data_IF_007803729510
#
_entry.id   IF_007803729510
#
_cell.length_a   1.000
_cell.length_b   1.000
_cell.length_c   1.000
_cell.angle_alpha   90.00
_cell.angle_beta   90.00
_cell.angle_gamma   90.00
#
_symmetry.space_group_name_H-M   'P 1'
#
loop_
_entity.id
_entity.type
_entity.pdbx_description
1 polymer ?
#
# COMPACT_ATOMS: atom_id res chain seq x y z
N UNK A 1 29.52 -24.21 -3.76
CA UNK A 1 28.68 -24.24 -4.98
C UNK A 1 27.80 -24.06 -4.57
N UNK A 2 27.30 -22.07 -4.41
CA UNK A 2 26.05 -21.66 -4.32
C UNK A 2 25.53 -21.03 -5.83
N UNK A 3 24.88 -21.68 -6.41
CA UNK A 3 23.78 -21.75 -7.44
C UNK A 3 23.18 -19.87 -7.55
N UNK A 4 23.69 -19.29 -8.48
CA UNK A 4 22.62 -18.45 -8.52
C UNK A 4 21.08 -18.17 -8.28
N UNK A 5 20.17 -17.49 -7.05
CA UNK A 5 19.50 -17.57 -6.54
C UNK A 5 19.44 -16.15 -6.91
N UNK A 6 19.57 -15.33 -7.71
CA UNK A 6 19.34 -14.00 -8.01
C UNK A 6 18.74 -13.52 -9.13
N UNK A 7 17.75 -13.19 -9.13
CA UNK A 7 16.74 -12.64 -10.36
C UNK A 7 16.24 -13.85 -11.46
N UNK A 8 15.61 -14.46 -10.56
CA UNK A 8 14.06 -14.77 -11.71
C UNK A 8 12.57 -14.24 -10.80
N UNK A 9 12.54 -13.19 -11.05
CA UNK A 9 10.72 -12.98 -10.92
C UNK A 9 9.99 -13.70 -11.43
N UNK A 10 9.40 -14.67 -11.24
CA UNK A 10 8.97 -15.79 -11.85
C UNK A 10 7.60 -15.27 -12.46
N UNK A 11 7.02 -14.56 -11.82
CA UNK A 11 5.74 -14.26 -12.71
C UNK A 11 6.00 -13.10 -13.48
N UNK A 12 7.05 -12.39 -14.05
CA UNK A 12 7.31 -11.79 -15.37
C UNK A 12 7.56 -12.81 -16.31
N UNK A 13 7.49 -13.86 -16.44
CA UNK A 13 6.58 -15.61 -17.41
C UNK A 13 5.53 -15.40 -17.87
N UNK A 14 4.65 -14.94 -17.44
CA UNK A 14 3.44 -14.28 -17.46
C UNK A 14 2.78 -13.21 -18.01
N UNK A 15 3.96 -12.05 -18.58
CA UNK A 15 3.76 -10.88 -19.01
C UNK A 15 3.10 -11.01 -20.61
N UNK A 16 2.62 -10.14 -20.89
CA UNK A 16 1.86 -10.13 -22.39
C UNK A 16 3.23 -10.03 -23.04
N UNK A 17 3.09 -10.94 -24.56
CA UNK A 17 4.32 -10.89 -25.23
C UNK A 17 3.75 -10.09 -26.61
N UNK A 18 2.64 -10.40 -26.70
CA UNK A 18 1.62 -9.79 -27.93
C UNK A 18 0.59 -8.70 -27.54
N UNK A 19 0.20 -7.55 -28.50
CA UNK A 19 -1.03 -6.81 -28.40
C UNK A 19 -1.92 -7.30 -27.73
N UNK A 20 -2.28 -8.47 -29.10
CA UNK A 20 -3.43 -9.79 -28.69
C UNK A 20 -3.43 -10.13 -26.68
N UNK A 21 -2.34 -10.26 -26.10
CA UNK A 21 -2.20 -10.89 -25.13
C UNK A 21 -2.57 -9.41 -23.78
N UNK A 22 -3.20 -8.58 -24.20
CA UNK A 22 -3.23 -7.54 -23.07
C UNK A 22 -5.01 -7.34 -23.00
N UNK A 23 -4.82 -7.48 -21.55
CA UNK A 23 -6.18 -7.48 -20.81
C UNK A 23 -6.93 -6.18 -21.11
N UNK A 24 -6.26 -5.42 -21.70
CA UNK A 24 -6.79 -4.12 -21.97
C UNK A 24 -7.99 -3.69 -23.50
N UNK A 25 -9.13 -3.17 -23.12
CA UNK A 25 -10.11 -2.57 -24.35
C UNK A 25 -8.89 -2.23 -25.70
N UNK A 26 -9.68 -2.71 -26.48
CA UNK A 26 -8.69 -2.67 -27.94
C UNK A 26 -8.25 -1.28 -28.47
N UNK A 27 -10.16 -0.63 -28.57
CA UNK A 27 -9.63 0.67 -28.46
C UNK A 27 -8.44 1.52 -28.00
N UNK A 28 -8.15 1.33 -26.65
CA UNK A 28 -7.75 2.38 -26.30
C UNK A 28 -5.97 1.49 -26.34
N UNK A 29 -5.50 0.64 -26.53
CA UNK A 29 -4.34 0.33 -27.28
C UNK A 29 -4.15 0.63 -28.28
N UNK A 30 -5.26 0.81 -29.08
CA UNK A 30 -5.32 1.70 -30.89
C UNK A 30 -5.15 3.35 -30.55
N UNK A 31 -5.61 3.86 -29.30
CA UNK A 31 -5.34 5.17 -29.36
C UNK A 31 -3.88 5.36 -29.12
N UNK A 32 -3.12 4.44 -28.11
CA UNK A 32 -1.58 4.78 -28.09
C UNK A 32 -1.01 4.12 -29.07
N UNK A 33 -1.02 3.29 -30.08
CA UNK A 33 -0.16 3.06 -30.81
C UNK A 33 -0.33 3.97 -31.54
N UNK A 34 -1.44 4.55 -32.02
CA UNK A 34 -2.07 5.27 -33.08
C UNK A 34 -0.67 6.89 -33.14
N UNK A 35 -0.85 7.34 -31.17
CA UNK A 35 -0.21 8.10 -31.04
C UNK A 35 1.50 8.01 -31.19
N UNK A 36 1.58 7.34 -30.42
CA UNK A 36 3.28 6.56 -30.24
C UNK A 36 3.65 6.98 -31.93
N UNK A 37 2.96 6.08 -32.86
CA UNK A 37 3.47 6.30 -34.13
C UNK A 37 3.48 7.35 -35.41
N UNK A 38 2.96 8.08 -34.46
CA UNK A 38 2.10 9.31 -35.24
C UNK A 38 3.37 10.03 -34.83
N UNK A 39 4.05 10.12 -34.04
CA UNK A 39 4.88 11.16 -33.62
C UNK A 39 6.46 10.76 -33.66
N UNK A 40 6.75 9.52 -33.15
CA UNK A 40 8.14 8.56 -33.13
C UNK A 40 9.11 8.79 -34.59
N UNK A 41 8.32 9.33 -35.41
CA UNK A 41 9.48 9.52 -36.78
C UNK A 41 9.48 10.85 -37.19
N UNK A 42 8.96 11.93 -36.28
CA UNK A 42 8.86 13.61 -36.55
C UNK A 42 9.81 13.37 -35.51
N UNK A 43 10.62 14.38 -35.74
CA UNK A 43 11.55 14.62 -34.50
C UNK A 43 10.66 15.81 -33.73
N UNK A 44 10.20 15.36 -32.64
CA UNK A 44 8.53 16.23 -32.15
C UNK A 44 9.20 16.16 -30.87
N UNK A 45 8.71 17.01 -30.21
CA UNK A 45 8.97 17.25 -28.45
C UNK A 45 6.92 17.03 -28.12
N UNK A 46 6.26 15.66 -28.66
CA UNK A 46 5.38 15.93 -28.28
C UNK A 46 5.29 14.94 -26.91
N UNK A 47 4.59 15.18 -26.00
CA UNK A 47 3.88 14.80 -25.07
C UNK A 47 2.67 14.32 -24.84
N UNK A 48 2.95 12.59 -23.90
CA UNK A 48 1.53 11.77 -23.97
C UNK A 48 1.32 11.58 -22.18
N UNK A 49 0.42 11.77 -21.63
CA UNK A 49 0.29 11.54 -20.22
C UNK A 49 -0.78 10.44 -20.35
N UNK A 50 -0.81 9.60 -19.96
CA UNK A 50 -1.41 8.40 -19.63
C UNK A 50 -1.63 8.39 -17.88
N UNK A 51 -3.14 8.34 -17.34
CA UNK A 51 -3.79 8.40 -16.41
C UNK A 51 -4.68 6.88 -16.47
N UNK A 52 -4.92 6.66 -14.60
CA UNK A 52 -6.10 5.21 -14.44
C UNK A 52 -5.38 4.75 -13.41
N UNK A 53 -6.52 3.70 -13.10
CA UNK A 53 -5.96 2.89 -11.68
C UNK A 53 -4.87 2.12 -11.61
N UNK A 54 -4.35 2.13 -10.44
CA UNK A 54 -3.06 1.13 -10.13
C UNK A 54 -3.12 -0.16 -10.94
N UNK A 55 -2.33 -1.12 -12.14
CA UNK A 55 -2.24 -1.87 -12.06
C UNK A 55 -2.95 -2.26 -13.18
N UNK A 56 -3.87 -1.48 -13.98
CA UNK A 56 -4.63 -1.49 -15.50
C UNK A 56 -3.89 -1.96 -16.42
N UNK A 57 -2.78 -1.85 -16.42
CA UNK A 57 -1.99 -2.25 -17.62
C UNK A 57 -1.33 -0.99 -18.60
N UNK A 58 -1.14 0.06 -17.90
CA UNK A 58 -0.32 1.50 -19.04
C UNK A 58 0.70 1.16 -19.41
N UNK A 59 1.81 0.57 -18.42
CA UNK A 59 2.94 0.27 -18.14
C UNK A 59 3.30 -0.49 -19.83
N UNK A 60 2.82 -2.12 -19.32
CA UNK A 60 2.74 -3.04 -20.38
C UNK A 60 2.41 -2.78 -21.49
N UNK A 61 1.51 -1.90 -21.33
CA UNK A 61 0.89 -1.69 -22.95
C UNK A 61 1.77 -0.87 -24.08
N UNK A 62 2.28 0.56 -23.20
CA UNK A 62 3.25 1.14 -23.44
C UNK A 62 4.57 0.00 -24.49
N UNK A 63 5.47 -0.72 -23.22
CA UNK A 63 6.16 -1.60 -23.21
C UNK A 63 6.07 -2.63 -24.64
N UNK A 64 4.67 -3.21 -24.75
CA UNK A 64 4.32 -4.00 -25.81
C UNK A 64 4.11 -3.57 -26.68
N UNK A 65 3.58 -2.20 -27.48
CA UNK A 65 3.51 -1.49 -28.55
C UNK A 65 4.82 -1.23 -28.90
N UNK A 66 5.51 -0.67 -28.06
CA UNK A 66 7.59 -0.66 -28.84
C UNK A 66 7.96 -1.23 -29.20
N UNK A 67 7.83 -2.67 -28.13
CA UNK A 67 8.05 -3.91 -28.54
C UNK A 67 7.89 -4.13 -30.52
N UNK A 68 6.58 -4.28 -30.88
CA UNK A 68 6.12 -4.66 -31.60
C UNK A 68 6.59 -3.56 -32.69
N UNK A 69 6.69 -2.09 -32.87
CA UNK A 69 7.39 -1.26 -33.44
C UNK A 69 8.60 -1.05 -33.68
N UNK A 70 9.36 -1.92 -32.91
CA UNK A 70 11.09 -1.81 -32.75
C UNK A 70 11.28 -0.08 -32.14
N UNK A 71 10.52 0.21 -31.45
CA UNK A 71 10.99 1.32 -30.83
C UNK A 71 11.88 1.18 -29.42
N UNK A 72 12.85 2.06 -28.91
CA UNK A 72 13.56 1.99 -28.09
C UNK A 72 12.62 2.77 -26.89
N UNK A 73 12.86 2.21 -25.91
CA UNK A 73 12.30 3.13 -24.50
C UNK A 73 13.30 3.52 -24.17
N UNK A 74 13.30 4.71 -23.13
CA UNK A 74 14.62 5.23 -22.19
C UNK A 74 13.92 5.61 -21.40
N UNK A 75 13.84 4.53 -20.38
CA UNK A 75 13.39 5.14 -18.82
C UNK A 75 13.78 5.72 -17.83
N UNK A 76 13.48 6.70 -17.01
CA UNK A 76 13.89 7.44 -16.35
C UNK A 76 13.56 6.38 -14.84
N UNK A 77 14.90 6.41 -14.04
CA UNK A 77 14.43 5.63 -13.15
C UNK A 77 15.04 6.86 -12.12
N UNK A 78 14.32 6.89 -10.96
CA UNK A 78 14.82 8.06 -9.42
C UNK A 78 15.52 7.45 -9.06
N UNK A 79 17.38 8.26 -9.13
CA UNK A 79 18.38 7.56 -8.50
C UNK A 79 17.53 7.55 -6.71
N UNK A 80 18.37 6.69 -6.14
CA UNK A 80 18.35 6.78 -5.04
C UNK A 80 19.06 7.86 -4.14
N UNK A 81 18.44 8.86 -3.36
CA UNK A 81 18.88 9.71 -2.67
C UNK A 81 20.39 9.41 -1.69
N UNK A 82 21.62 9.56 -2.18
CA UNK A 82 22.97 9.36 -1.69
C UNK A 82 23.21 10.62 -1.13
N UNK A 83 22.69 10.98 0.27
CA UNK A 83 23.00 11.67 1.06
C UNK A 83 24.62 11.46 1.16
N UNK A 84 25.52 12.18 1.01
CA UNK A 84 27.07 12.75 1.39
C UNK A 84 27.13 13.81 2.62
N UNK A 85 27.49 13.54 3.78
CA UNK A 85 28.20 14.39 4.61
C UNK A 85 28.86 15.64 3.69
N UNK A 86 28.53 16.37 4.60
CA UNK A 86 29.72 17.60 4.19
C UNK A 86 30.84 17.60 5.00
N UNK A 87 31.89 18.57 5.21
CA UNK A 87 32.54 18.78 6.21
C UNK A 87 32.07 19.13 7.34
N UNK A 88 30.75 19.92 7.70
CA UNK A 88 30.09 20.09 8.54
C UNK A 88 29.03 19.19 9.20
N UNK A 89 28.93 18.04 8.60
CA UNK A 89 28.15 16.62 9.29
C UNK A 89 26.48 17.35 8.72
N UNK A 90 26.37 18.24 7.84
CA UNK A 90 25.03 18.08 7.10
C UNK A 90 25.32 17.37 6.17
N UNK A 91 24.16 17.08 5.35
CA UNK A 91 23.91 16.36 3.82
C UNK A 91 23.15 17.03 3.04
N UNK A 92 23.73 17.29 1.91
CA UNK A 92 23.81 17.97 1.16
C UNK A 92 23.66 17.08 -0.33
N UNK A 93 22.40 17.26 -1.20
CA UNK A 93 22.39 16.81 -2.60
C UNK A 93 23.43 17.83 -3.17
N UNK A 94 24.90 16.91 -4.04
CA UNK A 94 25.40 17.69 -4.68
C UNK A 94 24.79 17.84 -6.28
N UNK A 95 23.88 17.28 -6.60
CA UNK A 95 23.37 18.63 -7.80
C UNK A 95 21.57 17.76 -7.46
N UNK A 96 20.99 19.44 -7.71
CA UNK A 96 19.15 19.19 -7.62
C UNK A 96 18.61 17.55 -8.43
N UNK A 97 17.71 17.01 -7.84
CA UNK A 97 17.13 16.15 -8.68
C UNK A 97 16.12 16.46 -9.76
N UNK A 98 16.30 17.79 -9.75
CA UNK A 98 15.20 18.20 -10.80
C UNK A 98 15.93 18.71 -12.47
N UNK A 99 17.16 19.04 -11.53
CA UNK A 99 18.27 19.47 -13.20
C UNK A 99 18.89 17.70 -13.60
N UNK A 100 19.53 16.81 -12.70
CA UNK A 100 19.24 15.50 -13.10
C UNK A 100 18.09 15.12 -13.94
N UNK A 101 16.92 14.77 -14.00
CA UNK A 101 16.11 14.56 -14.36
C UNK A 101 15.62 15.48 -15.75
N UNK A 102 15.74 16.83 -15.61
CA UNK A 102 15.95 17.29 -17.10
C UNK A 102 17.19 16.92 -18.20
N UNK A 103 18.46 17.06 -17.54
CA UNK A 103 19.70 16.47 -18.44
C UNK A 103 19.01 15.14 -18.91
N UNK A 104 18.93 13.94 -17.76
CA UNK A 104 18.50 12.85 -18.16
C UNK A 104 17.19 12.97 -19.49
N UNK A 105 16.26 13.18 -19.51
CA UNK A 105 14.99 13.53 -20.65
C UNK A 105 15.49 13.63 -21.41
N UNK A 106 16.25 15.04 -21.74
CA UNK A 106 16.88 15.65 -22.89
C UNK A 106 17.83 14.33 -23.65
N UNK A 107 18.67 14.34 -22.73
CA UNK A 107 19.91 13.53 -23.11
C UNK A 107 18.80 12.01 -23.70
N UNK A 108 18.04 11.30 -23.29
CA UNK A 108 17.30 10.84 -23.41
C UNK A 108 16.53 11.07 -25.16
N UNK A 109 15.99 11.64 -25.40
CA UNK A 109 15.35 12.02 -26.17
C UNK A 109 16.30 12.75 -27.90
N UNK A 110 17.56 13.40 -27.08
CA UNK A 110 18.47 13.83 -28.39
C UNK A 110 19.38 12.98 -28.56
N UNK A 111 19.91 12.08 -28.10
CA UNK A 111 21.33 11.39 -28.44
C UNK A 111 20.48 9.80 -28.74
N UNK A 112 21.08 8.75 -29.64
CA UNK A 112 21.22 7.30 -29.77
C UNK A 112 22.43 6.32 -29.63
N UNK A 113 22.28 5.90 -28.98
CA UNK A 113 23.74 5.21 -29.20
C UNK A 113 24.04 5.07 -30.04
N UNK A 114 25.62 5.21 -30.11
CA UNK A 114 26.18 5.05 -31.60
C UNK A 114 26.26 3.77 -32.17
N UNK A 115 25.87 2.49 -31.46
CA UNK A 115 26.26 0.98 -31.55
C UNK A 115 25.02 0.53 -32.59
N UNK A 116 23.62 1.95 -32.09
CA UNK A 116 22.08 1.15 -32.15
C UNK A 116 21.58 2.30 -33.35
N UNK A 117 21.82 1.48 -34.83
CA UNK A 117 20.89 2.43 -35.45
C UNK A 117 19.48 2.38 -35.70
N UNK A 118 19.06 3.32 -34.32
CA UNK A 118 17.64 2.64 -34.40
C UNK A 118 17.05 4.65 -34.21
N UNK A 119 16.54 5.30 -35.01
CA UNK A 119 16.01 6.51 -34.95
C UNK A 119 14.80 6.48 -34.37
N UNK A 120 14.23 5.31 -33.61
CA UNK A 120 12.66 5.15 -33.32
C UNK A 120 12.83 5.59 -31.68
N UNK A 121 12.87 6.76 -31.40
CA UNK A 121 13.04 6.82 -29.40
C UNK A 121 11.53 7.02 -28.80
N UNK A 122 11.65 6.87 -27.43
CA UNK A 122 10.49 6.95 -26.36
C UNK A 122 11.13 7.37 -25.55
N UNK A 123 10.94 8.64 -24.90
CA UNK A 123 11.24 8.41 -23.38
C UNK A 123 9.75 8.39 -22.89
N UNK A 124 9.95 7.67 -21.42
CA UNK A 124 9.53 6.87 -20.43
C UNK A 124 9.31 7.60 -19.24
N UNK A 125 8.60 8.20 -18.50
CA UNK A 125 8.23 8.54 -16.98
C UNK A 125 7.38 8.18 -16.57
N UNK A 126 7.23 6.88 -15.37
CA UNK A 126 6.44 6.59 -14.51
C UNK A 126 6.62 7.07 -13.15
N UNK A 127 7.74 7.26 -12.80
CA UNK A 127 8.48 7.60 -11.31
C UNK A 127 8.75 9.29 -11.41
N UNK A 128 8.29 9.93 -10.81
CA UNK A 128 8.41 11.66 -10.83
C UNK A 128 9.18 12.26 -9.30
N UNK A 129 10.59 12.80 -9.19
CA UNK A 129 11.06 12.88 -8.07
C UNK A 129 10.30 13.77 -7.45
N UNK A 130 10.27 13.49 -6.12
CA UNK A 130 9.45 13.97 -4.98
C UNK A 130 9.30 15.75 -5.00
N UNK A 131 10.53 16.15 -5.37
CA UNK A 131 10.81 17.72 -5.43
C UNK A 131 9.59 18.55 -6.21
N UNK A 132 9.02 17.42 -7.37
CA UNK A 132 8.22 18.14 -7.84
C UNK A 132 6.66 18.16 -7.36
N UNK A 133 6.52 17.36 -6.43
CA UNK A 133 5.41 17.27 -5.37
C UNK A 133 5.56 18.72 -4.28
N UNK A 134 6.83 18.90 -3.93
CA UNK A 134 7.05 20.12 -3.45
C UNK A 134 7.15 21.25 -4.30
N UNK A 135 7.50 21.43 -5.54
CA UNK A 135 7.67 22.44 -5.68
C UNK A 135 6.90 22.52 -7.46
N UNK A 136 5.71 22.29 -7.63
CA UNK A 136 5.34 21.99 -8.99
C UNK A 136 5.83 23.04 -10.04
N UNK A 137 6.15 24.36 -9.89
CA UNK A 137 6.74 25.51 -10.97
C UNK A 137 8.03 24.91 -11.44
N UNK A 138 9.20 23.77 -10.44
CA UNK A 138 10.05 22.87 -11.09
C UNK A 138 9.75 22.08 -12.39
N UNK A 139 8.57 21.39 -12.16
CA UNK A 139 8.26 20.64 -13.33
C UNK A 139 7.86 21.48 -14.51
N UNK A 140 6.88 22.64 -14.06
CA UNK A 140 6.68 23.73 -15.43
C UNK A 140 8.09 24.02 -16.15
N UNK A 141 8.93 24.42 -15.58
CA UNK A 141 10.13 24.76 -16.61
C UNK A 141 10.85 23.76 -16.78
N UNK A 142 10.84 21.88 -16.59
CA UNK A 142 12.04 21.12 -16.99
C UNK A 142 10.92 21.01 -18.33
N UNK A 143 9.49 20.54 -18.18
CA UNK A 143 8.60 20.63 -19.52
C UNK A 143 8.62 21.72 -20.67
N UNK A 144 8.78 22.76 -19.70
CA UNK A 144 9.23 24.02 -20.88
C UNK A 144 10.74 23.11 -22.22
N UNK A 145 11.65 23.12 -21.30
CA UNK A 145 12.81 23.18 -21.75
C UNK A 145 12.65 21.71 -22.50
N UNK A 146 12.11 20.85 -21.92
CA UNK A 146 11.44 19.77 -23.36
C UNK A 146 11.37 19.97 -24.12
N UNK A 147 9.83 20.74 -24.29
CA UNK A 147 9.08 21.59 -25.80
C UNK A 147 10.23 21.51 -26.36
N UNK A 148 11.25 22.74 -25.75
CA UNK A 148 12.15 23.37 -26.79
C UNK A 148 13.12 22.73 -27.37
N UNK A 149 13.88 21.79 -26.37
CA UNK A 149 15.27 21.27 -26.67
C UNK A 149 15.01 19.71 -27.22
N UNK A 150 13.89 18.94 -26.72
CA UNK A 150 13.53 17.46 -27.26
C UNK A 150 13.31 17.02 -28.74
N UNK A 151 14.38 16.16 -28.91
CA UNK A 151 13.93 15.59 -30.37
C UNK A 151 13.20 14.16 -30.72
N UNK A 152 12.44 13.84 -29.81
CA UNK A 152 11.88 12.59 -29.61
C UNK A 152 10.64 12.47 -28.71
N UNK A 153 9.18 12.08 -29.07
CA UNK A 153 8.39 11.92 -27.91
C UNK A 153 8.60 11.21 -26.82
N UNK A 154 7.87 12.36 -25.44
CA UNK A 154 8.07 11.38 -23.81
C UNK A 154 6.80 11.10 -23.69
N UNK A 155 6.63 9.85 -23.09
CA UNK A 155 5.04 9.19 -22.02
C UNK A 155 5.65 9.76 -20.57
N UNK A 156 4.50 10.21 -20.59
CA UNK A 156 4.07 9.86 -18.86
C UNK A 156 3.08 9.37 -18.33
N UNK A 157 3.14 8.27 -17.04
CA UNK A 157 2.73 7.62 -16.28
C UNK A 157 2.31 7.82 -15.17
N UNK A 158 0.69 8.08 -14.64
CA UNK A 158 0.51 8.62 -13.47
C UNK A 158 -0.27 7.53 -13.13
N UNK A 159 -0.37 6.89 -11.99
CA UNK A 159 -1.41 5.62 -11.59
C UNK A 159 -2.21 6.04 -10.09
N UNK A 160 -3.60 6.51 -9.97
CA UNK A 160 -4.10 6.93 -9.71
C UNK A 160 -4.89 5.89 -8.62
N UNK A 161 -4.74 5.99 -7.11
CA UNK A 161 -5.43 4.91 -6.23
C UNK A 161 -6.75 5.38 -6.33
N UNK A 162 -7.62 4.55 -5.93
CA UNK A 162 -8.72 4.89 -5.87
C UNK A 162 -9.47 5.46 -4.43
N UNK A 163 -8.51 5.79 -3.45
CA UNK A 163 -8.87 6.19 -1.75
C UNK A 163 -8.52 7.74 -1.83
N UNK A 164 -7.39 7.87 -2.82
CA UNK A 164 -7.01 9.11 -2.90
C UNK A 164 -7.66 10.55 -3.36
N UNK A 165 -8.25 11.47 -2.79
CA UNK A 165 -9.20 12.27 -3.13
C UNK A 165 -8.28 13.59 -3.79
N UNK A 166 -6.94 13.62 -3.68
CA UNK A 166 -5.96 14.38 -4.81
C UNK A 166 -5.20 13.57 -5.12
N UNK A 167 -5.70 13.59 -6.83
CA UNK A 167 -4.65 12.80 -7.98
C UNK A 167 -3.59 13.02 -8.10
N UNK A 168 -2.19 12.18 -8.01
CA UNK A 168 -0.82 12.78 -8.42
C UNK A 168 -1.13 13.40 -9.70
N UNK A 169 -1.75 12.83 -11.20
CA UNK A 169 -1.93 13.79 -11.70
C UNK A 169 -2.73 14.69 -11.92
N UNK A 170 -3.77 15.29 -10.81
CA UNK A 170 -4.19 16.93 -10.62
C UNK A 170 -2.94 17.50 -10.04
N UNK A 171 -2.18 16.93 -9.45
CA UNK A 171 -1.01 17.81 -8.54
C UNK A 171 -0.05 18.40 -9.53
N UNK A 172 0.51 17.33 -10.78
CA UNK A 172 1.68 17.67 -11.56
C UNK A 172 1.11 17.90 -12.93
N UNK A 173 0.21 17.54 -13.35
CA UNK A 173 -0.53 17.98 -14.59
C UNK A 173 -1.72 19.14 -14.45
N UNK A 174 -1.19 19.94 -14.34
CA UNK A 174 -3.17 20.91 -14.12
C UNK A 174 -3.40 21.06 -15.51
N UNK A 175 -4.98 21.37 -15.58
CA UNK A 175 -5.23 21.39 -16.98
C UNK A 175 -4.42 22.77 -17.56
N UNK A 176 -4.58 23.34 -16.62
CA UNK A 176 -3.87 24.58 -17.79
C UNK A 176 -2.34 24.03 -18.34
N UNK A 177 -2.01 23.45 -17.61
CA UNK A 177 -0.10 23.14 -18.01
C UNK A 177 -0.21 21.97 -19.29
N UNK A 178 -1.46 21.22 -19.24
CA UNK A 178 -1.54 20.26 -20.55
C UNK A 178 -2.36 20.85 -21.69
N UNK A 179 -3.14 22.54 -21.50
CA UNK A 179 -3.02 23.14 -22.71
C UNK A 179 -1.76 23.94 -23.01
N UNK A 180 -1.30 24.18 -22.15
CA UNK A 180 -0.27 25.09 -22.70
C UNK A 180 0.79 24.25 -23.24
N UNK A 181 1.02 23.21 -23.26
CA UNK A 181 2.17 22.12 -23.43
C UNK A 181 1.96 21.43 -24.39
N UNK A 182 0.64 21.68 -25.04
CA UNK A 182 -0.39 20.60 -25.60
C UNK A 182 -0.38 19.07 -25.48
N UNK A 183 0.27 18.64 -24.31
CA UNK A 183 -0.29 17.43 -23.67
C UNK A 183 -1.47 16.58 -24.20
N UNK A 184 -1.20 15.05 -24.82
CA UNK A 184 -1.88 14.47 -25.13
C UNK A 184 -2.89 13.72 -23.67
N UNK A 185 -3.56 13.78 -23.55
CA UNK A 185 -4.38 12.93 -22.31
C UNK A 185 -5.27 11.79 -22.51
N UNK A 186 -4.98 10.51 -22.26
CA UNK A 186 -5.18 9.48 -22.35
C UNK A 186 -5.81 8.99 -20.96
N UNK A 187 -6.80 8.73 -20.39
CA UNK A 187 -7.64 8.14 -19.34
C UNK A 187 -7.84 6.61 -19.66
N UNK A 188 -7.11 5.36 -19.13
CA UNK A 188 -7.45 3.96 -18.92
C UNK A 188 -8.38 3.78 -17.91
N UNK A 189 -9.28 3.30 -17.97
CA UNK A 189 -10.14 2.42 -16.93
C UNK A 189 -9.97 1.37 -16.19
N UNK A 190 -10.12 0.94 -14.97
CA UNK A 190 -9.64 -0.03 -14.52
C UNK A 190 -9.87 -1.88 -15.52
N UNK A 191 -9.59 -2.48 -15.66
CA UNK A 191 -9.53 -3.98 -15.87
C UNK A 191 -11.12 -4.26 -16.28
N UNK A 192 -11.82 -4.98 -17.20
CA UNK A 192 -12.77 -5.91 -17.31
C UNK A 192 -12.71 -6.68 -16.92
N UNK A 193 -13.77 -7.30 -16.02
CA UNK A 193 -13.82 -8.62 -15.47
C UNK A 193 -13.86 -9.45 -16.69
N UNK A 194 -14.33 -9.91 -17.85
CA UNK A 194 -13.86 -10.33 -18.98
C UNK A 194 -12.29 -9.98 -19.53
N UNK A 195 -11.97 -9.27 -19.53
CA UNK A 195 -9.95 -8.84 -19.87
C UNK A 195 -9.54 -9.99 -19.07
N UNK A 196 -9.95 -9.36 -17.64
CA UNK A 196 -9.23 -10.75 -16.23
C UNK A 196 -9.19 -11.62 -16.33
N UNK A 197 -10.65 -12.23 -16.26
CA UNK A 197 -10.60 -13.78 -16.84
C UNK A 197 -10.12 -14.11 -18.32
N UNK A 198 -9.90 -13.98 -19.38
CA UNK A 198 -8.96 -13.67 -20.53
C UNK A 198 -7.24 -13.87 -19.84
N UNK A 199 -6.75 -13.02 -19.24
CA UNK A 199 -5.10 -13.10 -18.85
C UNK A 199 -4.77 -14.11 -17.37
N UNK A 200 -5.85 -14.25 -16.83
CA UNK A 200 -6.11 -15.59 -15.83
C UNK A 200 -6.07 -17.17 -16.48
N UNK A 201 -6.80 -17.05 -17.37
CA UNK A 201 -7.13 -18.29 -18.25
C UNK A 201 -5.83 -18.46 -19.11
N UNK A 202 -5.24 -17.37 -19.71
CA UNK A 202 -3.68 -17.45 -20.33
C UNK A 202 -2.90 -17.88 -19.20
N UNK A 203 -2.55 -17.20 -17.96
CA UNK A 203 -1.88 -17.71 -17.21
C UNK A 203 -1.82 -19.28 -16.78
N UNK A 204 -3.30 -19.72 -16.94
CA UNK A 204 -3.31 -21.33 -16.11
C UNK A 204 -3.19 -21.65 -17.13
N UNK A 205 -3.06 -21.72 -18.48
CA UNK A 205 -2.56 -22.48 -19.52
C UNK A 205 -1.05 -22.47 -19.31
N UNK A 206 -0.19 -21.64 -19.39
CA UNK A 206 1.44 -21.55 -18.98
C UNK A 206 1.47 -22.14 -18.06
N UNK A 207 0.99 -22.22 -16.64
CA UNK A 207 1.19 -23.02 -15.75
C UNK A 207 1.30 -24.49 -16.35
N UNK A 208 -0.15 -24.56 -16.69
CA UNK A 208 -0.44 -26.06 -17.17
C UNK A 208 0.25 -26.82 -18.24
N UNK A 209 1.12 -26.28 -18.96
CA UNK A 209 1.98 -26.05 -20.10
C UNK A 209 3.36 -26.62 -19.91
N UNK A 210 4.18 -25.12 -19.08
CA UNK A 210 5.22 -25.22 -18.86
C UNK A 210 5.90 -25.49 -17.39
N UNK A 211 5.19 -25.22 -16.61
CA UNK A 211 5.05 -25.21 -14.99
C UNK A 211 4.78 -26.03 -14.24
N UNK A 212 4.20 -27.15 -14.12
CA UNK A 212 3.71 -28.38 -13.77
C UNK A 212 4.48 -28.72 -12.76
N UNK A 213 5.84 -28.83 -12.72
CA UNK A 213 6.08 -29.46 -11.41
C UNK A 213 6.49 -28.23 -10.31
N UNK A 214 6.33 -26.79 -10.50
CA UNK A 214 6.09 -25.82 -9.71
C UNK A 214 4.84 -25.22 -9.00
N UNK A 215 3.83 -25.87 -10.02
CA UNK A 215 2.40 -25.38 -9.52
C UNK A 215 1.62 -26.01 -9.67
N UNK A 216 0.52 -26.03 -9.20
CA UNK A 216 -1.21 -26.96 -8.92
C UNK A 216 -1.76 -26.08 -10.06
N UNK A 217 -2.42 -26.80 -10.81
CA UNK A 217 -3.32 -26.21 -11.65
C UNK A 217 -4.27 -25.79 -11.47
N UNK A 218 -4.66 -24.67 -11.67
CA UNK A 218 -5.67 -23.88 -11.01
C UNK A 218 -7.38 -24.10 -11.44
N UNK A 219 -8.04 -24.51 -10.71
CA UNK A 219 -9.79 -24.37 -11.12
C UNK A 219 -10.43 -23.65 -11.76
N UNK A 220 -11.32 -23.67 -12.47
CA UNK A 220 -11.98 -22.71 -12.68
C UNK A 220 -12.80 -21.71 -11.96
N UNK A 221 -12.83 -22.02 -10.45
CA UNK A 221 -13.57 -21.64 -9.21
C UNK A 221 -12.37 -20.68 -8.87
N UNK A 222 -11.16 -21.00 -8.48
CA UNK A 222 -10.33 -20.20 -8.48
C UNK A 222 -9.97 -18.98 -9.42
N UNK A 223 -10.40 -19.53 -10.72
CA UNK A 223 -9.81 -18.11 -11.60
C UNK A 223 -11.41 -17.19 -11.00
N UNK A 224 -12.23 -17.76 -11.26
CA UNK A 224 -13.51 -16.71 -10.78
C UNK A 224 -13.18 -16.21 -9.76
N UNK A 225 -13.10 -16.66 -8.21
CA UNK A 225 -12.88 -15.72 -7.50
C UNK A 225 -11.87 -15.16 -7.67
N UNK A 226 -10.59 -14.95 -8.13
CA UNK A 226 -9.59 -14.14 -8.15
C UNK A 226 -10.10 -12.89 -9.08
N UNK A 227 -10.93 -13.04 -10.18
CA UNK A 227 -11.57 -12.32 -10.61
C UNK A 227 -12.60 -10.99 -10.51
N UNK A 228 -13.48 -11.62 -9.20
CA UNK A 228 -14.12 -11.04 -8.41
C UNK A 228 -13.36 -10.36 -7.45
N UNK A 229 -12.27 -10.79 -6.99
CA UNK A 229 -11.75 -10.19 -5.83
C UNK A 229 -10.40 -8.88 -6.42
N UNK A 230 -9.74 -8.67 -7.23
CA UNK A 230 -8.82 -8.13 -8.15
C UNK A 230 -9.82 -6.84 -8.65
N UNK A 231 -10.75 -6.48 -8.45
CA UNK A 231 -11.61 -4.87 -8.46
C UNK A 231 -10.91 -4.43 -9.81
N UNK A 232 -10.50 -4.88 -10.75
CA UNK A 232 -9.49 -4.65 -12.41
C UNK A 232 -8.59 -4.01 -12.19
N UNK A 233 -7.77 -4.60 -11.42
CA UNK A 233 -6.36 -4.31 -11.06
C UNK A 233 -5.58 -6.10 -11.78
N UNK A 234 -5.04 -6.45 -12.55
CA UNK A 234 -4.26 -7.49 -13.40
C UNK A 234 -3.47 -7.52 -12.63
N UNK A 235 -2.29 -6.77 -12.27
CA UNK A 235 -0.97 -7.03 -11.83
C UNK A 235 -1.66 -8.24 -9.92
N UNK A 236 -2.46 -7.15 -9.75
CA UNK A 236 -3.21 -8.07 -8.44
C UNK A 236 -3.74 -9.38 -8.56
N UNK A 237 -4.41 -9.34 -9.59
CA UNK A 237 -4.81 -10.78 -9.65
C UNK A 237 -4.02 -12.02 -10.18
N UNK A 238 -3.06 -11.36 -11.28
CA UNK A 238 -1.86 -12.42 -11.36
C UNK A 238 -1.15 -13.07 -10.47
N UNK A 239 -0.67 -11.74 -9.59
CA UNK A 239 0.08 -12.28 -8.11
C UNK A 239 -0.83 -13.19 -7.35
N UNK A 240 -2.13 -13.25 -7.33
CA UNK A 240 -3.02 -13.66 -6.39
C UNK A 240 -2.90 -15.14 -6.98
N UNK A 241 -3.45 -15.17 -8.43
CA UNK A 241 -3.01 -16.65 -8.95
C UNK A 241 -1.80 -17.34 -8.34
N UNK A 242 -1.07 -16.34 -8.79
CA UNK A 242 0.55 -17.46 -8.88
C UNK A 242 0.68 -17.88 -7.43
N UNK A 243 0.27 -17.24 -6.54
CA UNK A 243 0.72 -17.45 -5.26
C UNK A 243 -0.66 -18.41 -4.80
N UNK A 244 -1.59 -18.73 -5.56
CA UNK A 244 -2.88 -19.36 -5.05
C UNK A 244 -2.19 -20.87 -5.89
N UNK A 245 -1.57 -20.84 -6.82
CA UNK A 245 -1.12 -22.29 -7.52
C UNK A 245 0.35 -22.90 -7.03
N UNK A 246 0.64 -21.90 -6.28
CA UNK A 246 2.53 -23.01 -6.17
C UNK A 246 2.79 -23.82 -5.03
N UNK A 247 2.79 -24.75 -5.34
CA UNK A 247 3.23 -25.61 -4.87
C UNK A 247 4.17 -25.91 -3.08
N UNK A 248 3.83 -26.24 -2.48
CA UNK A 248 4.52 -26.17 -0.92
C UNK A 248 3.85 -25.35 0.26
N UNK A 249 3.00 -24.35 -0.42
CA UNK A 249 2.24 -23.69 0.27
C UNK A 249 0.92 -24.76 1.16
N UNK A 250 1.15 -25.02 2.52
CA UNK A 250 -0.31 -25.27 3.40
C UNK A 250 -1.27 -24.12 3.32
N UNK A 251 -1.71 -23.35 2.93
CA UNK A 251 -2.46 -22.35 2.66
C UNK A 251 -3.52 -22.77 1.77
N UNK A 252 -4.32 -23.77 2.33
CA UNK A 252 -5.23 -23.80 1.12
C UNK A 252 -6.38 -22.48 0.96
N UNK A 253 -6.56 -21.76 0.01
CA UNK A 253 -7.59 -20.80 -0.31
C UNK A 253 -8.74 -20.93 0.73
N UNK A 254 -9.01 -20.89 1.94
CA UNK A 254 -10.14 -21.45 2.74
C UNK A 254 -11.29 -20.96 1.13
N UNK A 255 -12.30 -22.04 0.79
CA UNK A 255 -13.56 -22.06 0.09
C UNK A 255 -14.48 -21.89 0.88
N UNK A 256 -14.32 -21.87 2.02
CA UNK A 256 -14.91 -21.93 3.59
C UNK A 256 -16.44 -20.74 3.02
N UNK A 257 -17.47 -21.78 2.44
CA UNK A 257 -18.74 -21.53 2.41
C UNK A 257 -19.33 -20.99 3.80
N UNK A 258 -19.59 -20.05 4.32
CA UNK A 258 -20.04 -19.70 5.46
C UNK A 258 -21.63 -20.35 5.35
N UNK A 259 -21.72 -21.47 5.26
CA UNK A 259 -23.39 -21.83 5.47
C UNK A 259 -24.06 -21.37 6.56
N UNK A 260 -24.52 -19.93 6.95
CA UNK A 260 -25.06 -19.62 7.48
C UNK A 260 -26.46 -20.42 7.80
N UNK A 261 -26.29 -21.11 8.84
CA UNK A 261 -27.95 -21.89 8.89
C UNK A 261 -29.13 -20.81 9.54
N UNK A 262 -29.47 -20.32 8.71
CA UNK A 262 -30.62 -19.67 8.65
C UNK A 262 -31.58 -20.66 9.42
N UNK A 263 -32.36 -20.43 10.35
CA UNK A 263 -33.80 -20.74 10.55
C UNK A 263 -34.87 -20.15 9.97
N UNK A 264 -35.84 -20.63 9.07
CA UNK A 264 -36.72 -20.80 8.72
C UNK A 264 -37.67 -19.82 8.84
N UNK A 265 -38.16 -18.39 8.06
CA UNK A 265 -39.25 -18.15 7.22
C UNK A 265 -39.09 -18.09 5.43
N UNK A 266 -40.41 -18.60 5.07
CA UNK A 266 -40.83 -18.50 4.07
C UNK A 266 -40.69 -17.73 3.08
N UNK A 267 -40.29 -17.38 1.66
CA UNK A 267 -40.51 -16.64 0.37
C UNK A 267 -39.93 -15.56 0.53
N UNK A 268 -38.49 -15.87 -0.33
CA UNK A 268 -38.52 -15.39 -1.55
C UNK A 268 -36.90 -16.06 -2.21
N UNK A 269 -36.40 -16.74 -3.34
CA UNK A 269 -35.37 -17.03 -3.68
C UNK A 269 -34.50 -15.70 -4.08
N UNK A 270 -34.00 -15.42 -3.14
CA UNK A 270 -32.72 -14.14 -3.57
C UNK A 270 -30.87 -15.10 -3.33
N UNK A 271 -30.25 -14.55 -3.95
CA UNK A 271 -29.08 -15.77 -4.78
C UNK A 271 -28.10 -15.38 -3.50
N UNK A 272 -27.41 -16.42 -2.93
CA UNK A 272 -26.64 -16.44 -2.06
C UNK A 272 -25.23 -15.31 -2.28
N UNK A 273 -25.56 -13.86 -1.90
CA UNK A 273 -24.83 -13.55 -1.71
C UNK A 273 -23.42 -14.13 -0.55
N UNK A 274 -22.22 -14.09 -1.97
CA UNK A 274 -20.93 -14.79 -1.31
C UNK A 274 -19.89 -13.77 -1.12
N UNK A 275 -19.47 -13.19 0.20
CA UNK A 275 -18.76 -11.98 0.16
C UNK A 275 -17.07 -13.27 0.73
N UNK A 276 -16.39 -12.91 -0.73
CA UNK A 276 -15.49 -13.98 -0.15
C UNK A 276 -14.15 -12.53 -0.46
N UNK A 277 -13.31 -13.11 0.10
CA UNK A 277 -12.15 -12.17 0.85
C UNK A 277 -10.65 -12.90 -0.50
N UNK A 278 -9.79 -11.49 -0.96
CA UNK A 278 -9.40 -11.47 -2.24
C UNK A 278 -8.10 -12.25 -0.84
N UNK A 279 -7.30 -13.21 -1.44
CA UNK A 279 -5.60 -13.31 -1.42
C UNK A 279 -4.97 -12.09 -2.07
N UNK A 280 -4.50 -11.25 -0.92
CA UNK A 280 -3.12 -10.35 -1.50
C UNK A 280 -3.67 -8.99 -1.14
N UNK A 281 -4.81 -8.80 -0.84
CA UNK A 281 -5.20 -8.01 0.23
C UNK A 281 -4.69 -8.52 2.33
N UNK A 282 -3.88 -8.76 2.86
CA UNK A 282 -3.83 -9.39 4.00
C UNK A 282 -5.01 -9.95 4.35
N UNK A 283 -5.02 -11.22 4.68
CA UNK A 283 -5.79 -11.64 5.97
C UNK A 283 -5.85 -10.63 7.07
N UNK A 284 -5.37 -9.64 7.26
CA UNK A 284 -5.42 -8.62 8.24
C UNK A 284 -7.03 -8.54 8.53
N UNK A 285 -7.48 -9.45 9.54
CA UNK A 285 -8.65 -8.99 10.81
C UNK A 285 -8.90 -7.30 10.30
N UNK A 286 -10.13 -6.94 9.48
CA UNK A 286 -9.90 -5.69 9.69
C UNK A 286 -9.68 -5.11 11.26
N UNK A 287 -8.77 -3.82 11.21
CA UNK A 287 -8.84 -3.91 12.53
C UNK A 287 -9.43 -3.44 14.04
N UNK A 288 -11.30 -3.17 13.41
CA UNK A 288 -12.29 -3.12 14.07
C UNK A 288 -12.93 -4.48 14.40
N UNK A 289 -13.03 -5.71 13.80
CA UNK A 289 -12.86 -7.15 13.95
C UNK A 289 -11.86 -7.04 14.97
N UNK A 290 -10.42 -6.80 15.09
CA UNK A 290 -9.71 -7.49 15.71
C UNK A 290 -9.78 -6.67 17.17
N UNK A 291 -9.88 -5.57 17.12
CA UNK A 291 -10.05 -5.09 18.47
C UNK A 291 -11.57 -5.64 19.33
N UNK A 292 -12.52 -6.11 18.07
CA UNK A 292 -13.52 -6.69 18.40
C UNK A 292 -13.30 -8.56 19.20
N UNK A 293 -12.62 -8.77 18.63
CA UNK A 293 -12.35 -10.39 19.18
C UNK A 293 -10.97 -9.85 20.55
N UNK A 294 -10.67 -9.06 20.42
CA UNK A 294 -9.54 -8.68 21.67
C UNK A 294 -10.72 -8.08 22.98
N UNK A 295 -11.68 -7.14 22.88
CA UNK A 295 -12.30 -6.85 24.08
C UNK A 295 -13.86 -7.40 24.40
N UNK A 296 -14.02 -8.29 23.62
CA UNK A 296 -14.93 -9.77 23.42
C UNK A 296 -14.52 -11.33 23.66
N UNK A 297 -13.96 -11.32 24.32
CA UNK A 297 -13.21 -13.09 24.10
C UNK A 297 -14.42 -13.65 24.15
N UNK A 298 -14.15 -14.53 23.60
CA UNK A 298 -15.04 -15.64 24.00
C UNK A 298 -14.50 -17.24 24.17
N UNK A 299 -14.87 -18.08 25.20
CA UNK A 299 -14.52 -18.79 25.98
C UNK A 299 -15.13 -20.37 25.33
N UNK A 300 -14.32 -21.31 24.68
CA UNK A 300 -15.27 -22.19 24.44
C UNK A 300 -14.59 -23.45 25.46
N UNK A 301 -15.15 -24.88 25.67
CA UNK A 301 -14.32 -25.62 26.36
C UNK A 301 -14.58 -26.68 25.87
N UNK A 302 -13.58 -27.29 25.50
CA UNK A 302 -12.91 -28.55 24.82
C UNK A 302 -13.67 -29.72 25.56
N UNK A 303 -13.66 -30.55 24.35
CA UNK A 303 -14.12 -32.12 24.82
C UNK A 303 -13.63 -32.64 25.99
N UNK A 304 -11.70 -32.54 26.34
CA UNK A 304 -11.14 -32.46 27.55
C UNK A 304 -11.60 -31.70 28.80
N UNK A 305 -12.79 -30.93 28.71
CA UNK A 305 -12.64 -30.25 29.88
C UNK A 305 -12.13 -28.56 30.02
N UNK A 306 -11.09 -28.41 28.89
CA UNK A 306 -10.17 -27.25 28.96
C UNK A 306 -10.73 -26.17 28.41
N UNK A 307 -10.86 -24.87 28.67
CA UNK A 307 -11.50 -24.15 28.42
C UNK A 307 -10.21 -23.07 27.42
N UNK A 308 -10.32 -22.71 26.66
CA UNK A 308 -9.78 -21.98 25.42
C UNK A 308 -10.61 -20.51 25.06
N UNK A 309 -9.75 -19.67 24.32
CA UNK A 309 -10.36 -18.89 23.93
C UNK A 309 -10.47 -19.29 21.99
N UNK A 310 -12.07 -18.24 22.32
CA UNK A 310 -12.28 -19.77 20.03
C UNK A 310 -11.15 -18.81 19.36
N UNK A 311 -10.57 -17.35 19.20
CA UNK A 311 -9.41 -17.16 18.94
C UNK A 311 -7.99 -17.02 19.65
N UNK A 312 -7.56 -17.73 19.50
CA UNK A 312 -5.92 -17.62 20.48
C UNK A 312 -5.21 -15.92 20.32
N UNK A 313 -4.69 -15.49 21.34
CA UNK A 313 -3.67 -14.60 21.37
C UNK A 313 -2.96 -14.42 20.11
N UNK A 314 -2.11 -15.37 19.95
CA UNK A 314 -0.86 -15.71 18.58
C UNK A 314 -1.62 -15.34 17.04
N UNK A 315 -2.78 -15.86 16.66
CA UNK A 315 -3.47 -15.61 15.88
C UNK A 315 -4.03 -14.27 15.40
N UNK A 316 -4.21 -13.46 16.93
CA UNK A 316 -4.42 -12.19 16.79
C UNK A 316 -2.62 -11.47 16.06
N UNK A 317 -2.26 -11.85 16.93
CA UNK A 317 -0.66 -11.42 17.12
C UNK A 317 0.26 -11.13 15.84
N UNK A 318 -0.40 -12.09 15.22
CA UNK A 318 0.41 -12.50 13.62
C UNK A 318 -0.39 -11.76 12.89
N UNK A 319 -1.65 -11.47 12.95
CA UNK A 319 -2.22 -10.54 12.08
C UNK A 319 -2.11 -9.00 12.01
N UNK A 320 -1.59 -8.60 13.37
CA UNK A 320 -1.29 -7.38 13.43
C UNK A 320 -0.01 -6.70 13.67
N UNK A 321 1.14 -7.66 13.84
CA UNK A 321 2.56 -7.41 14.10
C UNK A 321 2.85 -6.66 12.67
N UNK A 322 2.26 -6.44 12.14
CA UNK A 322 3.22 -5.13 11.05
C UNK A 322 2.70 -3.75 11.47
N UNK A 323 1.48 -3.75 12.03
CA UNK A 323 1.09 -2.34 13.00
C UNK A 323 1.15 -2.51 14.15
N UNK A 324 2.00 -2.93 14.85
CA UNK A 324 1.34 -3.24 16.22
C UNK A 324 0.59 -1.82 17.34
N UNK A 325 1.63 -0.50 17.35
CA UNK A 325 1.31 0.36 17.73
C UNK A 325 -0.04 1.24 17.57
N UNK A 326 -0.15 0.81 15.98
CA UNK A 326 -1.74 0.73 15.65
C UNK A 326 -2.76 0.16 16.23
N UNK A 327 -2.76 -0.49 15.84
CA UNK A 327 -3.35 -1.87 16.38
C UNK A 327 -3.99 -1.37 18.36
N UNK A 328 -2.44 -1.53 19.09
CA UNK A 328 -2.58 -1.11 20.77
C UNK A 328 -2.97 0.27 20.89
N UNK A 329 -3.28 1.20 20.32
CA UNK A 329 -3.87 2.43 20.06
C UNK A 329 -5.40 2.40 19.90
N UNK A 330 -5.64 1.28 19.23
CA UNK A 330 -7.08 1.39 18.65
C UNK A 330 -7.89 0.44 20.06
N UNK A 331 -7.04 -0.43 20.26
CA UNK A 331 -7.85 -1.11 22.03
C UNK A 331 -7.72 -0.14 23.34
N UNK A 332 -6.58 0.58 23.28
CA UNK A 332 -6.64 1.94 24.49
C UNK A 332 -7.62 2.25 24.16
N UNK A 333 -8.02 3.01 23.12
CA UNK A 333 -9.07 3.95 23.08
C UNK A 333 -10.32 3.31 23.61
N UNK A 334 -10.27 2.38 23.28
CA UNK A 334 -11.89 1.57 23.34
C UNK A 334 -11.84 0.22 24.66
N UNK A 335 -11.05 0.24 25.15
CA UNK A 335 -11.01 -0.90 25.86
C UNK A 335 -12.37 -0.76 27.11
N UNK A 336 -12.15 0.85 27.69
CA UNK A 336 -13.24 0.64 29.39
C UNK A 336 -14.76 0.79 29.13
N UNK A 337 -15.44 1.00 27.79
CA UNK A 337 -16.79 0.78 27.95
C UNK A 337 -17.42 -1.08 27.64
N UNK A 338 -16.16 -2.02 27.61
CA UNK A 338 -16.36 -3.12 27.47
C UNK A 338 -16.27 -4.14 28.65
N UNK A 339 -15.68 -3.36 29.55
CA UNK A 339 -15.45 -4.07 31.44
C UNK A 339 -16.47 -3.51 31.79
N UNK A 340 -17.36 -4.80 32.50
CA UNK A 340 -17.78 -4.98 33.57
C UNK A 340 -17.55 -4.87 34.73
N UNK A 341 -16.05 -4.34 35.38
CA UNK A 341 -15.84 -4.55 36.59
C UNK A 341 -14.56 -3.45 36.82
N UNK A 342 -14.31 -2.42 37.97
CA UNK A 342 -13.40 -1.93 37.73
C UNK A 342 -11.83 -2.64 38.23
N UNK A 343 -12.29 -3.29 38.82
CA UNK A 343 -11.08 -4.05 38.91
C UNK A 343 -10.37 -5.09 37.82
N UNK A 344 -10.90 -4.83 36.88
CA UNK A 344 -10.90 -5.77 35.45
C UNK A 344 -10.53 -4.63 34.86
N UNK A 345 -10.32 -3.88 34.87
CA UNK A 345 -10.10 -2.18 34.05
C UNK A 345 -8.66 -1.97 34.39
N UNK A 346 -8.26 -1.86 36.16
CA UNK A 346 -7.40 -2.01 36.50
C UNK A 346 -6.24 -2.71 35.94
N UNK A 347 -6.59 -4.09 36.03
CA UNK A 347 -5.43 -4.98 35.63
C UNK A 347 -5.73 -4.59 33.63
N UNK A 348 -6.20 -4.61 32.98
CA UNK A 348 -6.33 -4.47 31.91
C UNK A 348 -5.34 -2.73 31.57
N UNK A 349 -5.66 -1.75 32.19
CA UNK A 349 -4.58 -0.40 32.57
C UNK A 349 -3.21 -1.03 32.50
N UNK A 350 -2.93 -1.77 33.74
CA UNK A 350 -1.54 -2.06 33.99
C UNK A 350 -0.84 -2.62 32.78
N UNK A 351 -1.45 -3.78 31.85
CA UNK A 351 -1.26 -4.14 31.10
C UNK A 351 -1.06 -4.13 29.50
N UNK A 352 -1.80 -3.06 29.57
CA UNK A 352 -1.56 -1.89 28.39
C UNK A 352 -0.47 -0.96 28.58
N UNK A 353 -0.13 -0.35 29.95
CA UNK A 353 0.68 0.05 30.44
C UNK A 353 2.24 -0.32 29.87
N UNK A 354 2.30 -1.73 30.42
CA UNK A 354 3.31 -2.50 30.11
C UNK A 354 3.64 -2.89 28.57
N UNK A 355 2.86 -3.32 27.67
CA UNK A 355 2.45 -2.62 26.50
C UNK A 355 3.14 -1.90 25.53
N UNK A 356 2.68 -0.98 25.64
CA UNK A 356 3.24 0.65 25.19
C UNK A 356 4.50 1.03 25.78
N UNK A 357 5.24 0.30 26.87
CA UNK A 357 6.45 0.50 27.68
C UNK A 357 7.17 0.05 26.35
N UNK A 358 6.56 -1.46 26.00
CA UNK A 358 7.51 -2.33 25.62
C UNK A 358 7.35 -2.05 23.46
N UNK A 359 6.38 -1.63 23.43
CA UNK A 359 5.86 -0.81 21.86
C UNK A 359 7.07 0.43 21.91
N UNK A 360 7.28 1.17 22.86
CA UNK A 360 8.09 2.27 22.35
C UNK A 360 9.38 1.99 22.02
N UNK A 361 10.02 1.12 22.58
CA UNK A 361 11.27 0.55 21.75
C UNK A 361 11.16 -0.16 20.40
N UNK A 362 10.80 0.75 19.34
CA UNK A 362 10.93 0.34 18.17
C UNK A 362 11.89 -0.35 17.04
N UNK A 363 13.42 -0.09 17.78
CA UNK A 363 14.38 -0.72 17.45
C UNK A 363 14.42 -2.38 17.37
N UNK A 364 13.68 -2.66 18.28
CA UNK A 364 13.88 -4.30 18.92
C UNK A 364 12.69 -5.04 18.77
N UNK A 365 12.54 -5.61 17.38
CA UNK A 365 11.52 -6.46 16.86
C UNK A 365 11.12 -7.32 17.69
N UNK A 366 11.71 -7.93 18.89
CA UNK A 366 11.14 -8.74 19.80
C UNK A 366 10.39 -7.67 20.41
N UNK A 367 10.72 -6.61 21.65
CA UNK A 367 9.85 -5.63 21.90
C UNK A 367 8.28 -5.50 21.06
N UNK A 368 8.67 -5.29 19.93
CA UNK A 368 7.25 -5.00 19.50
C UNK A 368 6.19 -6.23 19.11
N UNK A 369 6.65 -7.18 19.46
CA UNK A 369 5.94 -9.02 19.09
C UNK A 369 5.06 -8.80 20.69
N UNK A 370 6.26 -8.60 21.48
CA UNK A 370 5.70 -9.21 22.85
C UNK A 370 4.94 -8.11 23.63
N UNK A 371 5.41 -6.80 23.06
CA UNK A 371 4.19 -5.84 23.67
C UNK A 371 2.55 -5.83 22.54
N UNK A 372 2.40 -6.02 21.45
CA UNK A 372 1.74 -6.48 20.94
C UNK A 372 1.02 -7.50 22.02
N UNK A 373 1.86 -8.86 22.05
CA UNK A 373 1.05 -10.39 22.81
C UNK A 373 1.15 -9.76 24.35
N UNK A 374 1.59 -8.72 24.74
CA UNK A 374 0.95 -8.37 26.05
C UNK A 374 -0.28 -7.49 26.13
N UNK A 375 -0.21 -7.16 25.32
CA UNK A 375 -1.62 -6.08 24.91
C UNK A 375 -2.84 -7.01 24.34
N UNK A 376 -2.68 -8.02 23.87
CA UNK A 376 -3.72 -8.59 22.94
C UNK A 376 -4.57 -9.55 24.38
N UNK A 377 -3.27 -10.55 24.78
CA UNK A 377 -3.29 -11.61 25.39
C UNK A 377 -3.65 -11.09 27.21
N UNK A 378 -3.57 -10.06 27.70
CA UNK A 378 -3.73 -9.17 29.29
C UNK A 378 -5.21 -8.50 29.19
N UNK A 379 -5.47 -7.90 27.58
CA UNK A 379 -6.74 -7.74 27.70
C UNK A 379 -8.31 -8.74 27.78
N UNK A 380 -7.25 -9.57 26.57
CA UNK A 380 -8.62 -10.91 27.06
C UNK A 380 -8.43 -11.65 27.87
N UNK A 381 -7.86 -12.29 28.78
CA UNK A 381 -7.41 -12.42 30.53
C UNK A 381 -8.07 -11.57 31.14
N UNK A 382 -7.80 -10.38 31.24
CA UNK A 382 -8.59 -9.09 32.19
C UNK A 382 -10.00 -8.94 32.03
N UNK A 383 -10.50 -9.12 30.99
CA UNK A 383 -12.13 -9.01 30.52
C UNK A 383 -12.70 -10.41 30.67
N UNK A 384 -13.49 -10.82 31.70
CA UNK A 384 -13.92 -12.53 32.27
C UNK A 384 -15.43 -12.19 31.62
N UNK A 385 -15.54 -11.16 31.95
CA UNK A 385 -17.44 -10.79 31.65
C UNK A 385 -17.40 -9.84 31.00
N UNK A 386 -17.33 -9.69 29.61
CA UNK A 386 -17.30 -8.83 28.76
C UNK A 386 -18.98 -7.92 28.69
N UNK A 387 -18.84 -6.52 28.66
CA UNK A 387 -19.92 -5.97 28.47
C UNK A 387 -20.94 -6.18 27.10
N UNK A 388 -21.90 -6.84 27.18
CA UNK A 388 -22.92 -7.35 25.67
C UNK A 388 -23.89 -6.51 24.93
N UNK A 389 -23.15 -5.06 25.71
CA UNK A 389 -23.95 -4.00 24.75
C UNK A 389 -23.21 -3.70 23.52
N UNK A 390 -24.05 -3.11 22.83
CA UNK A 390 -23.39 -2.56 21.47
C UNK A 390 -22.72 -1.76 21.68
N UNK A 391 -21.17 -1.24 21.52
CA UNK A 391 -20.28 -0.56 21.53
C UNK A 391 -19.40 -0.33 20.44
N UNK A 392 -19.77 0.70 19.66
CA UNK A 392 -19.20 1.32 18.65
C UNK A 392 -17.43 1.26 18.57
N UNK A 393 -16.73 0.97 17.86
CA UNK A 393 -15.04 1.04 18.07
C UNK A 393 -14.98 2.61 17.32
N UNK A 394 -13.96 3.15 18.25
CA UNK A 394 -13.82 4.51 17.94
C UNK A 394 -12.56 5.09 17.80
N UNK A 395 -12.12 5.24 16.73
CA UNK A 395 -10.43 5.83 16.08
C UNK A 395 -9.50 6.46 17.07
N UNK A 396 -8.36 5.85 17.57
CA UNK A 396 -7.51 6.58 18.21
C UNK A 396 -7.44 8.15 18.32
N UNK A 397 -7.76 9.11 19.52
CA UNK A 397 -7.61 10.32 19.93
C UNK A 397 -6.29 10.62 19.70
N UNK A 398 -5.68 10.99 18.53
CA UNK A 398 -3.82 11.55 18.66
C UNK A 398 -4.30 12.57 19.62
N UNK A 399 -4.03 12.41 20.71
CA UNK A 399 -3.74 13.40 22.08
C UNK A 399 -1.85 14.00 21.57
N UNK A 400 -2.13 15.12 20.35
CA UNK A 400 -0.61 16.02 20.43
C UNK A 400 -0.23 16.79 22.11
N UNK A 401 0.80 15.85 22.62
CA UNK A 401 1.00 16.64 23.57
C UNK A 401 1.68 17.87 23.31
N UNK A 402 0.87 18.76 23.28
CA UNK A 402 1.30 20.30 23.52
C UNK A 402 2.03 20.86 24.07
N UNK A 403 3.42 20.82 24.18
CA UNK A 403 4.59 21.76 25.39
C UNK A 403 4.18 23.02 25.21
N UNK A 404 4.16 23.95 26.46
CA UNK A 404 3.65 25.33 26.73
C UNK A 404 5.40 25.65 26.16
N UNK A 405 5.59 26.63 25.20
CA UNK A 405 6.51 27.34 24.72
C UNK A 405 7.03 28.33 25.72
N UNK A 406 8.06 28.52 25.81
CA UNK A 406 8.85 29.47 27.03
C UNK A 406 8.14 30.68 27.22
N UNK A 407 7.63 31.26 26.54
CA UNK A 407 7.00 32.74 26.81
C UNK A 407 5.47 32.50 27.39
N UNK A 408 5.03 31.04 26.75
CA UNK A 408 3.66 30.54 28.03
C UNK A 408 3.84 29.82 29.41
N UNK A 409 4.93 29.73 29.14
CA UNK A 409 5.44 29.60 31.01
C UNK A 409 5.58 30.80 31.62
N UNK A 410 5.85 31.77 31.59
CA UNK A 410 5.57 32.97 32.85
C UNK A 410 3.79 33.71 32.96
N UNK A 411 2.67 32.13 31.89
CA UNK A 411 1.44 32.92 32.10
C UNK A 411 0.68 31.86 32.82
N UNK A 412 1.16 30.94 33.52
CA UNK A 412 0.94 29.58 34.46
C UNK A 412 1.33 30.41 35.70
N UNK A 413 0.17 30.79 36.07
CA UNK A 413 -0.26 30.68 37.89
C UNK A 413 0.60 29.55 38.60
N UNK A 414 1.41 29.83 39.63
CA UNK A 414 1.72 29.03 40.74
C UNK A 414 0.33 28.09 41.36
N UNK A 415 0.28 27.05 41.02
CA UNK A 415 -0.59 26.13 41.50
C UNK A 415 -2.11 26.11 40.93
N UNK A 416 -1.70 26.48 39.24
CA UNK A 416 -3.28 25.88 38.62
C UNK A 416 -2.79 25.33 37.36
N UNK A 417 -3.79 24.05 37.42
CA UNK A 417 -3.36 23.35 36.58
C UNK A 417 -4.44 23.50 35.11
N UNK A 418 -4.26 24.29 34.25
CA UNK A 418 -4.53 24.79 33.20
C UNK A 418 -5.63 23.50 32.61
N UNK A 419 -6.77 23.72 32.37
CA UNK A 419 -7.60 23.06 31.73
C UNK A 419 -7.40 23.10 30.10
N UNK A 420 -6.31 21.58 29.34
CA UNK A 420 -5.98 22.13 28.36
C UNK A 420 -5.16 20.29 28.15
N UNK A 421 -4.64 20.54 26.68
CA UNK A 421 -3.34 19.67 26.36
C UNK A 421 -1.96 19.48 26.84
N UNK A 422 -2.14 20.36 27.86
CA UNK A 422 -0.76 20.64 28.13
C UNK A 422 -0.48 20.02 29.97
N UNK A 423 0.35 19.21 29.92
CA UNK A 423 1.20 18.54 31.03
C UNK A 423 2.08 19.53 31.73
N UNK A 424 1.64 20.43 32.65
CA UNK A 424 2.42 20.99 33.67
C UNK A 424 2.95 20.74 34.59
N UNK A 425 3.95 20.01 34.93
CA UNK A 425 4.02 19.01 36.55
C UNK A 425 4.01 20.49 37.31
N UNK A 426 3.90 21.26 38.56
CA UNK A 426 4.28 22.39 39.20
C UNK A 426 5.71 22.47 39.42
N UNK A 427 6.58 23.21 39.46
CA UNK A 427 7.54 23.80 39.52
C UNK A 427 8.03 23.26 41.38
N UNK A 428 7.19 22.76 41.90
CA UNK A 428 7.95 22.05 43.48
C UNK A 428 7.42 20.67 43.01
N UNK A 429 6.41 20.23 42.48
CA UNK A 429 6.28 18.61 42.34
C UNK A 429 7.61 18.11 41.46
N UNK A 430 8.31 19.48 40.56
CA UNK A 430 9.56 19.06 39.65
C UNK A 430 10.58 18.84 40.23
N UNK A 431 10.93 19.71 41.33
CA UNK A 431 11.87 19.87 42.03
C UNK A 431 12.10 19.15 43.33
N UNK A 432 10.97 18.20 43.69
CA UNK A 432 10.68 17.07 44.66
C UNK A 432 11.26 15.69 44.24
N UNK A 433 10.65 15.71 42.92
CA UNK A 433 10.77 14.35 41.61
C UNK A 433 12.57 14.17 41.73
N UNK A 434 13.14 15.43 41.13
CA UNK A 434 14.75 15.67 40.87
C UNK A 434 15.79 15.16 42.18
N UNK A 435 14.95 16.41 42.94
CA UNK A 435 15.81 15.94 44.95
C UNK A 435 15.73 14.32 45.41
N UNK A 436 14.82 13.62 44.94
CA UNK A 436 14.56 12.03 45.84
C UNK A 436 16.06 11.59 44.63
N UNK A 437 16.71 12.12 44.02
CA UNK A 437 17.90 10.93 43.98
C UNK A 437 18.66 11.59 44.26
N UNK A 438 19.00 12.09 45.25
CA UNK A 438 20.15 12.62 46.44
C UNK A 438 19.60 12.49 47.70
N UNK A 439 19.19 11.37 48.09
CA UNK A 439 19.71 10.90 49.84
C UNK A 439 19.65 9.20 49.55
#
# INVERSE_FOLDING_TARGET
MIFNIIDQNHIRNFDPVNINDLAIHNKKVQEVEDWILGNIKKNTSEMLLLTGPVGCGKSVTVLTIAKKHNVKITEWITPIDIEFPNDNGEFEFKVKQSTQFLDFILNAANFTSLLDNNDRKLVLVEDFPNTFMRTPSELVYVLQQYKQRAKSPIVFICSESSTDKKTTSGNLFSDQLKNQLNIHHISFNGVSTTGLRSALKRMAEIISKKYKSMYNAPTSDLIECVVNSSAGDVRSAVTNLHFACLKGTDQSLETSIITEKDQKTKTKKKKPNSKFTSIGKDQSINILHGVGRVLNPRVVVDVNGRSQFTHSPREIVEQFISQPSSFVNFIEENYMPHFSNSAQIDRAASTLSDAVFMLAEWREKVCQEYGLYCAVAGLMLANKDPVSAWNPVRGPKNMKITYPVPSELQLLEENYLYKGKTLVSDYQTFCKIINSNYD
#
